data_IF_704641974496
#
_entry.id   IF_704641974496
#
_cell.length_a   1.000
_cell.length_b   1.000
_cell.length_c   1.000
_cell.angle_alpha   90.00
_cell.angle_beta   90.00
_cell.angle_gamma   90.00
#
_symmetry.space_group_name_H-M   'P 1'
#
loop_
_entity.id
_entity.type
_entity.pdbx_description
1 polymer ?
#
# COMPACT_ATOMS: atom_id res chain seq x y z
N UNK A 1 21.54 -17.04 36.44
CA UNK A 1 21.24 -15.65 35.91
C UNK A 1 20.38 -16.14 34.55
N UNK A 2 19.05 -16.48 34.52
CA UNK A 2 18.79 -16.81 33.43
C UNK A 2 17.63 -15.87 32.13
N UNK A 3 18.74 -15.36 31.66
CA UNK A 3 17.78 -14.38 30.63
C UNK A 3 17.09 -14.86 29.56
N UNK A 4 15.71 -14.85 30.05
CA UNK A 4 14.44 -15.30 29.59
C UNK A 4 14.15 -14.45 27.52
N UNK A 5 14.71 -14.96 27.07
CA UNK A 5 14.34 -14.59 25.53
C UNK A 5 12.54 -14.50 24.99
N UNK A 6 12.70 -12.65 25.13
CA UNK A 6 11.75 -12.12 24.63
C UNK A 6 11.70 -12.80 23.49
N UNK A 7 10.74 -13.74 22.65
CA UNK A 7 10.08 -14.25 22.22
C UNK A 7 9.11 -12.41 21.19
N UNK A 8 9.91 -11.97 20.64
CA UNK A 8 9.12 -11.29 20.33
C UNK A 8 8.05 -11.77 18.92
N UNK A 9 7.03 -12.52 19.51
CA UNK A 9 5.76 -12.28 18.46
C UNK A 9 5.05 -11.42 17.59
N UNK A 10 6.17 -11.62 16.09
CA UNK A 10 5.59 -11.10 15.06
C UNK A 10 4.05 -11.67 14.64
N UNK A 11 3.19 -10.46 15.37
CA UNK A 11 2.18 -11.06 15.05
C UNK A 11 2.31 -10.75 13.16
N UNK A 12 2.17 -11.86 12.48
CA UNK A 12 1.36 -11.96 11.34
C UNK A 12 0.64 -11.27 10.66
N UNK A 13 0.79 -10.15 10.42
CA UNK A 13 0.04 -8.91 9.67
C UNK A 13 0.07 -9.42 8.21
N UNK A 14 -1.29 -9.40 7.72
CA UNK A 14 -1.34 -9.47 6.15
C UNK A 14 -1.11 -8.39 5.69
N UNK A 15 -0.79 -7.16 6.25
CA UNK A 15 -0.05 -6.31 5.84
C UNK A 15 1.56 -6.31 5.20
N UNK A 16 2.09 -7.17 6.10
CA UNK A 16 3.23 -7.22 6.16
C UNK A 16 3.76 -7.91 4.31
N UNK A 17 4.50 -6.98 3.71
CA UNK A 17 5.22 -7.14 2.40
C UNK A 17 5.98 -8.91 2.35
N UNK A 18 5.59 -9.61 1.50
CA UNK A 18 6.06 -10.78 1.28
C UNK A 18 7.12 -10.91 0.45
N UNK A 19 7.31 -10.35 -0.44
CA UNK A 19 8.05 -10.39 -1.57
C UNK A 19 8.49 -8.88 -2.18
N UNK A 20 8.29 -7.47 -1.96
CA UNK A 20 8.66 -6.36 -1.86
C UNK A 20 9.42 -6.35 -0.39
N UNK A 21 10.55 -6.32 -0.27
CA UNK A 21 11.80 -6.33 0.82
C UNK A 21 11.79 -4.54 0.52
N UNK A 22 12.31 -3.62 1.87
CA UNK A 22 12.22 -2.37 1.86
C UNK A 22 13.18 -1.95 1.20
N UNK A 23 14.09 -2.56 0.81
CA UNK A 23 15.13 -1.90 -0.59
C UNK A 23 14.28 -1.89 -1.89
N UNK A 24 13.86 -2.72 -1.89
CA UNK A 24 12.67 -2.73 -3.06
C UNK A 24 11.47 -1.40 -2.79
N UNK A 25 10.74 -1.80 -2.27
CA UNK A 25 10.31 -0.32 -1.79
C UNK A 25 10.70 0.95 -1.77
N UNK A 26 11.53 1.12 -1.53
CA UNK A 26 12.21 2.76 -2.11
C UNK A 26 12.79 2.89 -3.44
N UNK A 27 12.71 2.10 -3.85
CA UNK A 27 13.35 2.06 -5.18
C UNK A 27 11.93 1.85 -6.32
N UNK A 28 10.91 1.54 -5.58
CA UNK A 28 9.78 1.52 -6.72
C UNK A 28 9.19 3.02 -6.49
N UNK A 29 9.31 3.33 -4.72
CA UNK A 29 9.14 5.03 -4.61
C UNK A 29 9.96 6.09 -5.20
N UNK A 30 11.07 5.89 -5.71
CA UNK A 30 12.09 6.52 -6.07
C UNK A 30 11.61 6.57 -8.09
N UNK A 31 11.46 5.59 -8.41
CA UNK A 31 10.94 4.84 -9.80
C UNK A 31 9.40 6.12 -10.00
N UNK A 32 8.45 5.82 -9.70
CA UNK A 32 7.64 6.65 -9.60
C UNK A 32 7.31 8.14 -9.60
N UNK A 33 8.47 8.45 -8.03
CA UNK A 33 8.60 9.87 -8.30
C UNK A 33 8.99 10.94 -9.56
N UNK A 34 10.30 9.61 -10.07
CA UNK A 34 10.64 10.27 -11.14
C UNK A 34 9.37 10.10 -12.58
N UNK A 35 8.41 9.12 -12.37
CA UNK A 35 7.92 9.20 -13.34
C UNK A 35 6.86 10.51 -13.08
N UNK A 36 6.68 11.15 -12.24
CA UNK A 36 6.03 11.95 -12.02
C UNK A 36 6.68 13.60 -12.76
N UNK A 37 8.01 13.47 -12.75
CA UNK A 37 9.12 14.83 -12.85
C UNK A 37 9.28 14.73 -14.98
N UNK A 38 9.05 15.73 -15.75
CA UNK A 38 9.43 16.23 -16.74
C UNK A 38 10.79 15.62 -16.90
N UNK A 39 11.88 16.50 -16.25
CA UNK A 39 12.68 16.57 -16.27
C UNK A 39 13.47 15.81 -15.32
N UNK A 40 14.26 14.30 -15.46
CA UNK A 40 14.80 13.72 -14.67
C UNK A 40 16.52 13.74 -15.45
N UNK A 41 18.04 13.52 -15.04
CA UNK A 41 19.50 13.73 -15.16
C UNK A 41 19.22 13.38 -16.69
N UNK A 42 18.13 11.82 -16.54
CA UNK A 42 18.44 10.84 -17.88
C UNK A 42 17.44 11.16 -18.89
N UNK A 43 15.98 11.18 -18.06
CA UNK A 43 14.99 11.25 -19.24
C UNK A 43 13.92 12.37 -18.76
N UNK A 44 12.45 12.13 -19.86
CA UNK A 44 11.77 12.63 -19.33
C UNK A 44 10.40 12.03 -18.84
N UNK A 45 10.34 11.29 -17.56
CA UNK A 45 9.60 10.66 -16.71
C UNK A 45 8.26 10.88 -16.79
N UNK A 46 7.53 12.13 -17.39
CA UNK A 46 6.14 12.32 -18.00
C UNK A 46 6.10 11.78 -18.93
N UNK A 47 7.10 12.04 -19.64
CA UNK A 47 6.88 11.11 -21.33
C UNK A 47 6.86 9.53 -20.52
N UNK A 48 7.60 8.52 -20.08
CA UNK A 48 7.45 7.82 -19.98
C UNK A 48 6.43 7.18 -19.37
N UNK A 49 5.51 8.28 -18.27
CA UNK A 49 4.52 8.06 -17.60
C UNK A 49 3.24 7.56 -18.51
N UNK A 50 3.55 8.90 -20.16
CA UNK A 50 2.32 8.95 -20.60
C UNK A 50 2.14 7.93 -21.67
N UNK A 51 3.86 7.51 -21.96
CA UNK A 51 4.03 6.16 -22.62
C UNK A 51 3.34 4.55 -22.74
N UNK A 52 3.66 4.39 -21.00
CA UNK A 52 2.83 3.39 -20.15
C UNK A 52 1.30 3.51 -19.95
N UNK A 53 1.20 4.31 -19.91
CA UNK A 53 -0.92 4.52 -19.62
C UNK A 53 -1.33 4.81 -21.56
N UNK A 54 -0.26 4.38 -22.43
CA UNK A 54 -1.28 4.30 -23.64
C UNK A 54 -0.83 3.35 -24.60
N UNK A 55 0.24 2.32 -23.88
CA UNK A 55 0.60 0.81 -24.29
C UNK A 55 -0.77 0.20 -23.88
N UNK A 56 -0.83 -1.26 -24.88
CA UNK A 56 -1.45 -2.57 -24.80
C UNK A 56 -1.53 -3.55 -23.31
N UNK A 57 -1.74 -2.57 -22.42
CA UNK A 57 -1.78 -3.55 -21.22
C UNK A 57 -2.08 -4.75 -20.85
N UNK A 58 -1.26 -5.48 -20.52
CA UNK A 58 0.19 -5.30 -19.84
C UNK A 58 1.24 -5.55 -20.34
N UNK A 59 1.14 -6.02 -21.02
CA UNK A 59 2.20 -6.88 -22.13
C UNK A 59 2.98 -5.50 -22.53
N UNK A 60 2.14 -4.41 -23.53
CA UNK A 60 2.63 -3.31 -24.46
C UNK A 60 3.43 -2.52 -23.19
N UNK A 61 3.38 -2.87 -21.62
CA UNK A 61 4.60 -2.02 -21.06
C UNK A 61 5.46 -2.58 -21.23
N UNK A 62 5.95 -3.54 -21.69
CA UNK A 62 7.32 -4.88 -21.86
C UNK A 62 8.02 -3.50 -22.75
N UNK A 63 7.60 -2.83 -23.28
CA UNK A 63 8.27 -2.35 -24.64
C UNK A 63 8.09 -0.70 -24.05
N UNK A 64 8.22 -0.30 -23.00
CA UNK A 64 8.05 1.13 -22.48
C UNK A 64 9.74 1.06 -22.22
N UNK A 65 10.09 2.06 -22.41
CA UNK A 65 11.32 3.02 -21.79
C UNK A 65 11.34 3.03 -19.85
N UNK A 66 9.72 3.38 -19.40
CA UNK A 66 9.42 3.68 -17.91
C UNK A 66 9.73 2.52 -17.89
N UNK A 67 8.93 1.20 -18.07
CA UNK A 67 8.88 0.20 -17.46
C UNK A 67 10.82 -0.91 -17.68
N UNK A 68 11.16 -0.89 -18.29
CA UNK A 68 13.04 -0.94 -18.33
C UNK A 68 14.01 -0.46 -17.34
N UNK A 69 13.27 0.94 -16.94
CA UNK A 69 13.98 1.12 -15.92
C UNK A 69 13.67 0.94 -14.54
N UNK A 70 12.46 0.41 -14.46
CA UNK A 70 11.34 -0.19 -13.29
C UNK A 70 12.60 -1.62 -12.89
N UNK A 71 12.43 -2.21 -14.17
CA UNK A 71 13.16 -3.87 -14.38
C UNK A 71 14.26 -3.77 -13.93
N UNK A 72 15.28 -2.93 -14.43
CA UNK A 72 16.76 -2.74 -13.55
C UNK A 72 16.63 -2.31 -12.27
N UNK A 73 15.96 -1.74 -11.99
CA UNK A 73 15.73 -1.34 -10.30
C UNK A 73 15.70 -2.32 -9.56
N UNK A 74 14.29 -2.92 -9.88
CA UNK A 74 14.23 -4.73 -9.49
C UNK A 74 14.76 -5.71 -9.91
N UNK A 75 15.46 -6.12 -10.66
CA UNK A 75 16.55 -7.24 -11.04
C UNK A 75 16.37 -8.05 -10.28
N UNK A 76 16.97 -7.76 -8.94
CA UNK A 76 16.83 -8.81 -7.83
C UNK A 76 15.71 -8.91 -7.39
N UNK A 77 14.58 -8.67 -7.17
CA UNK A 77 13.12 -8.67 -7.14
C UNK A 77 12.71 -9.82 -8.23
N UNK A 78 13.07 -9.46 -9.67
CA UNK A 78 12.67 -10.43 -10.68
C UNK A 78 13.59 -11.58 -10.62
N UNK A 79 14.84 -11.95 -10.39
CA UNK A 79 15.70 -12.93 -11.07
C UNK A 79 15.18 -13.58 -11.97
N UNK A 80 15.36 -14.66 -12.11
CA UNK A 80 15.31 -15.68 -13.29
C UNK A 80 13.71 -16.04 -13.45
N UNK A 81 13.10 -15.23 -12.88
CA UNK A 81 11.80 -15.61 -13.11
C UNK A 81 10.64 -15.05 -13.85
N UNK A 82 10.23 -15.45 -15.26
CA UNK A 82 8.92 -14.71 -16.50
C UNK A 82 8.35 -14.41 -15.29
N UNK A 83 7.26 -15.15 -14.62
CA UNK A 83 6.19 -14.34 -14.10
C UNK A 83 6.57 -13.51 -13.25
N UNK A 84 7.18 -12.55 -12.42
CA UNK A 84 7.79 -11.81 -11.81
C UNK A 84 8.06 -10.55 -13.04
N UNK A 85 8.35 -11.45 -13.88
CA UNK A 85 8.78 -9.89 -14.71
C UNK A 85 7.50 -9.27 -15.31
N UNK A 86 6.58 -10.51 -15.76
CA UNK A 86 4.82 -10.00 -15.85
C UNK A 86 4.62 -9.62 -15.13
N UNK A 87 4.51 -9.15 -13.77
CA UNK A 87 4.12 -8.98 -12.89
C UNK A 87 4.55 -7.41 -12.36
N UNK A 88 5.87 -7.19 -12.74
CA UNK A 88 6.57 -5.82 -12.28
C UNK A 88 6.14 -5.03 -14.15
N UNK A 89 5.64 -5.71 -14.74
CA UNK A 89 5.08 -5.14 -16.26
C UNK A 89 3.68 -4.67 -15.76
N UNK A 90 2.83 -5.56 -15.50
CA UNK A 90 1.43 -5.47 -14.92
C UNK A 90 1.53 -4.25 -13.52
N UNK A 91 2.55 -4.25 -12.50
CA UNK A 91 2.73 -3.35 -11.68
C UNK A 91 2.89 -1.66 -12.42
N UNK A 92 4.06 -1.89 -13.75
CA UNK A 92 4.15 -0.81 -14.07
C UNK A 92 2.97 0.13 -15.07
N UNK A 93 2.77 -0.66 -15.32
CA UNK A 93 1.46 -0.41 -16.19
C UNK A 93 0.20 0.46 -15.56
N UNK A 94 -0.04 -0.54 -14.24
CA UNK A 94 -1.46 0.08 -13.15
C UNK A 94 -0.65 1.35 -12.51
N UNK A 95 0.53 1.08 -12.30
CA UNK A 95 1.12 2.31 -11.40
C UNK A 95 1.41 3.54 -11.84
N UNK A 96 1.65 3.68 -13.31
CA UNK A 96 1.04 5.09 -14.29
C UNK A 96 0.20 5.67 -14.54
N UNK A 97 -1.15 5.12 -13.77
CA UNK A 97 -2.54 6.14 -13.28
C UNK A 97 -2.25 6.30 -12.27
N UNK A 98 -1.50 5.98 -11.26
CA UNK A 98 -1.49 6.44 -10.00
C UNK A 98 -1.34 7.71 -9.80
N UNK A 99 -1.90 9.06 -8.98
CA UNK A 99 -1.58 10.32 -9.50
C UNK A 99 -0.67 10.75 -7.96
N UNK A 100 -0.51 9.86 -6.93
CA UNK A 100 0.03 10.02 -5.77
C UNK A 100 0.48 8.93 -4.99
N UNK A 101 1.97 8.61 -4.54
CA UNK A 101 1.85 7.21 -3.56
C UNK A 101 1.86 7.64 -1.90
N UNK A 102 0.97 6.41 -1.59
CA UNK A 102 0.27 6.84 -0.11
C UNK A 102 0.70 5.71 0.94
N UNK A 103 1.70 5.61 1.42
CA UNK A 103 2.46 4.63 2.23
C UNK A 103 1.66 4.31 3.45
N UNK A 104 0.81 4.66 4.10
CA UNK A 104 0.30 5.09 5.48
C UNK A 104 -0.92 3.58 5.87
N UNK A 105 -1.59 3.20 4.96
CA UNK A 105 -2.11 1.74 4.50
C UNK A 105 -1.93 0.65 3.31
N UNK A 106 -2.15 -0.52 3.51
CA UNK A 106 -1.78 -1.39 2.78
C UNK A 106 -2.86 -0.59 1.09
N UNK A 107 -2.33 -1.41 -0.19
CA UNK A 107 -3.27 -1.35 -1.02
C UNK A 107 -4.76 -1.66 -1.02
N UNK A 108 -4.92 -2.93 -0.26
CA UNK A 108 -6.38 -3.37 -0.35
C UNK A 108 -7.31 -2.39 0.85
N UNK A 109 -6.57 -2.58 1.96
CA UNK A 109 -7.53 -1.52 2.79
C UNK A 109 -7.58 0.27 2.79
N UNK A 110 -7.12 0.86 1.53
CA UNK A 110 -6.99 1.58 1.32
C UNK A 110 -8.34 1.85 0.37
N UNK A 111 -8.18 0.67 -0.73
CA UNK A 111 -9.52 0.33 -1.40
C UNK A 111 -10.78 0.05 -0.56
N UNK A 112 -10.73 -0.31 1.00
CA UNK A 112 -11.79 -0.26 2.24
C UNK A 112 -12.74 0.99 2.26
N UNK A 113 -11.90 2.04 1.83
CA UNK A 113 -11.63 3.31 3.20
C UNK A 113 -13.15 3.94 2.72
N UNK A 114 -13.49 5.04 3.29
CA UNK A 114 -15.12 5.81 2.65
C UNK A 114 -14.10 6.85 2.22
N UNK A 115 -14.97 7.30 1.04
CA UNK A 115 -14.58 8.82 0.28
C UNK A 115 -14.67 9.69 0.99
N UNK A 116 -15.12 10.08 1.85
CA UNK A 116 -15.58 11.47 2.96
C UNK A 116 -15.76 10.64 4.42
N UNK A 117 -15.75 11.81 5.10
CA UNK A 117 -16.60 11.39 6.86
C UNK A 117 -17.87 11.30 6.94
N UNK A 118 -18.77 10.72 7.04
CA UNK A 118 -19.86 10.34 7.02
C UNK A 118 -20.45 9.61 6.05
N UNK A 119 -19.47 9.50 4.87
CA UNK A 119 -20.28 8.81 3.90
C UNK A 119 -20.20 6.81 4.37
N UNK A 120 -21.22 6.23 3.67
CA UNK A 120 -20.98 5.11 4.01
C UNK A 120 -20.22 4.60 2.70
N UNK A 121 -20.04 5.09 1.67
CA UNK A 121 -19.17 4.73 0.41
C UNK A 121 -18.23 4.75 0.57
N UNK A 122 -17.44 3.22 0.10
CA UNK A 122 -16.09 3.14 0.25
C UNK A 122 -15.98 3.75 -1.34
N UNK A 123 -14.21 3.48 -1.67
CA UNK A 123 -13.80 3.99 -2.51
C UNK A 123 -13.79 3.15 -3.55
N UNK A 124 -13.57 1.69 -3.26
CA UNK A 124 -13.92 0.32 -4.17
C UNK A 124 -15.54 0.11 -3.42
N UNK A 125 -16.40 -0.12 -3.80
CA UNK A 125 -17.46 -1.08 -3.12
C UNK A 125 -17.22 -2.53 -3.24
N UNK A 126 -18.02 -3.45 -2.39
CA UNK A 126 -17.69 -4.82 -1.95
C UNK A 126 -17.47 -5.86 -2.87
N UNK A 127 -18.94 -5.52 -3.54
CA UNK A 127 -18.97 -6.16 -5.31
C UNK A 127 -18.06 -6.26 -6.16
N UNK A 128 -17.31 -4.68 -6.18
CA UNK A 128 -16.38 -4.42 -7.63
C UNK A 128 -14.70 -5.18 -6.56
N UNK A 129 -14.56 -5.22 -5.24
CA UNK A 129 -13.81 -5.97 -4.58
C UNK A 129 -13.48 -7.63 -5.13
N UNK A 130 -14.51 -7.97 -4.97
CA UNK A 130 -14.59 -9.10 -5.01
C UNK A 130 -14.86 -9.30 -6.60
N UNK A 131 -15.18 -8.65 -7.29
CA UNK A 131 -14.46 -9.29 -8.63
C UNK A 131 -13.23 -8.56 -8.71
N UNK A 132 -12.20 -7.67 -8.29
CA UNK A 132 -11.43 -7.90 -8.40
C UNK A 132 -10.09 -9.40 -8.22
N UNK A 133 -11.19 -9.62 -6.76
CA UNK A 133 -10.30 -10.88 -6.18
C UNK A 133 -10.56 -12.22 -7.46
N UNK A 134 -11.60 -12.17 -7.95
CA UNK A 134 -11.80 -12.96 -9.32
C UNK A 134 -11.51 -12.99 -10.09
N UNK A 135 -10.72 -12.36 -10.49
CA UNK A 135 -9.93 -11.65 -11.75
C UNK A 135 -9.05 -12.78 -12.15
N UNK A 136 -9.38 -13.69 -13.68
CA UNK A 136 -8.61 -15.12 -13.43
C UNK A 136 -7.01 -15.09 -14.47
N UNK A 137 -7.22 -14.14 -15.46
CA UNK A 137 -5.90 -13.49 -16.42
C UNK A 137 -5.50 -11.69 -16.05
N UNK A 138 -4.18 -12.10 -16.57
CA UNK A 138 -3.45 -11.12 -16.25
C UNK A 138 -3.71 -9.26 -16.55
N UNK A 139 -4.50 -9.90 -17.83
CA UNK A 139 -5.04 -8.75 -18.70
C UNK A 139 -6.31 -8.27 -17.47
N UNK A 140 -7.11 -9.24 -17.45
CA UNK A 140 -8.36 -8.74 -16.41
C UNK A 140 -7.52 -8.07 -15.20
N UNK A 141 -6.63 -8.58 -14.63
CA UNK A 141 -6.71 -7.87 -13.55
C UNK A 141 -5.89 -6.59 -13.54
N UNK A 142 -5.26 -6.59 -14.43
CA UNK A 142 -4.01 -5.33 -14.78
C UNK A 142 -5.45 -4.50 -15.13
N UNK A 143 -6.74 -4.23 -15.97
CA UNK A 143 -8.04 -3.51 -16.06
C UNK A 143 -8.27 -3.07 -14.96
N UNK A 144 -8.83 -4.00 -13.98
CA UNK A 144 -9.82 -4.42 -12.35
C UNK A 144 -8.39 -3.08 -11.22
N UNK A 145 -7.26 -3.37 -11.77
CA UNK A 145 -6.64 -2.48 -10.91
C UNK A 145 -6.47 -0.77 -11.02
N UNK A 146 -6.04 -0.59 -12.78
CA UNK A 146 -6.14 0.29 -13.31
C UNK A 146 -7.21 1.25 -12.55
N UNK A 147 -8.73 0.55 -12.82
CA UNK A 147 -9.69 1.15 -12.40
C UNK A 147 -9.83 1.60 -11.02
N UNK A 148 -9.13 0.89 -9.92
CA UNK A 148 -9.69 0.69 -8.67
C UNK A 148 -8.26 1.78 -8.27
N UNK A 149 -7.28 1.83 -8.57
CA UNK A 149 -6.12 3.01 -8.57
C UNK A 149 -6.48 4.66 -9.01
N UNK A 150 -7.03 4.24 -10.35
CA UNK A 150 -7.97 5.73 -10.37
C UNK A 150 -8.94 6.09 -9.95
N UNK A 151 -9.76 5.22 -9.47
CA UNK A 151 -10.72 5.87 -8.39
C UNK A 151 -10.10 6.40 -7.07
N UNK A 152 -9.20 6.19 -6.41
CA UNK A 152 -8.61 6.43 -5.39
C UNK A 152 -7.74 8.46 -5.89
N UNK A 153 -7.49 8.42 -7.11
CA UNK A 153 -7.15 9.84 -7.38
C UNK A 153 -5.62 10.39 -6.63
N UNK A 154 -6.30 11.38 -6.25
CA UNK A 154 -5.70 12.20 -5.29
C UNK A 154 -5.23 11.65 -4.03
N UNK A 155 -6.03 10.69 -3.57
CA UNK A 155 -6.06 10.36 -2.09
C UNK A 155 -4.74 9.11 -1.98
N UNK A 156 -4.30 8.80 -3.60
CA UNK A 156 -2.63 8.36 -3.23
C UNK A 156 -3.14 6.41 -3.19
N UNK A 157 -2.35 5.92 -3.52
CA UNK A 157 -2.17 4.16 -3.43
C UNK A 157 -0.90 4.13 -3.25
N UNK A 158 -0.66 2.70 -2.05
CA UNK A 158 0.64 2.31 -1.67
C UNK A 158 1.03 1.58 -2.72
N UNK A 159 2.08 1.75 -3.08
CA UNK A 159 2.70 1.63 -4.75
C UNK A 159 3.33 0.34 -4.28
N UNK A 160 4.17 -0.08 -3.14
CA UNK A 160 5.16 -1.28 -2.34
C UNK A 160 3.97 -1.89 -2.26
N UNK A 161 2.56 -1.98 -1.55
CA UNK A 161 1.57 -2.55 -1.13
C UNK A 161 1.01 -3.48 -2.68
N UNK A 162 1.00 -2.76 -3.57
CA UNK A 162 0.03 -2.94 -4.85
C UNK A 162 0.95 -4.23 -5.29
N UNK A 163 2.50 -3.53 -5.55
CA UNK A 163 3.54 -4.31 -6.55
C UNK A 163 3.77 -5.57 -5.59
N UNK A 164 3.23 -5.63 -4.32
CA UNK A 164 3.24 -7.04 -3.36
C UNK A 164 2.40 -7.76 -3.98
N UNK A 165 1.44 -7.48 -3.51
CA UNK A 165 -0.05 -8.08 -3.96
C UNK A 165 -0.01 -8.75 -5.50
N UNK A 166 0.31 -7.74 -6.38
CA UNK A 166 0.67 -8.13 -7.69
C UNK A 166 1.31 -9.36 -8.06
N UNK A 167 2.93 -9.27 -7.40
CA UNK A 167 3.59 -10.59 -7.73
C UNK A 167 3.20 -11.70 -6.66
N UNK A 168 1.96 -11.62 -5.72
CA UNK A 168 2.03 -12.58 -5.21
C UNK A 168 0.68 -13.46 -6.11
N UNK A 169 -0.65 -11.96 -6.53
CA UNK A 169 -0.95 -12.97 -7.51
C UNK A 169 -0.79 -13.62 -8.88
N UNK A 170 0.53 -12.76 -9.22
CA UNK A 170 1.21 -13.55 -10.69
C UNK A 170 1.48 -15.46 -10.48
N UNK A 171 2.38 -15.56 -8.89
CA UNK A 171 2.55 -16.35 -8.45
C UNK A 171 1.50 -17.33 -8.45
N UNK A 172 1.05 -17.19 -8.11
CA UNK A 172 -0.66 -18.00 -7.79
C UNK A 172 -1.35 -18.60 -8.97
N UNK A 173 -1.25 -17.21 -9.90
CA UNK A 173 -1.51 -17.44 -11.41
C UNK A 173 -0.95 -18.40 -12.07
N UNK A 174 -0.07 -18.22 -12.04
CA UNK A 174 1.20 -19.40 -12.84
C UNK A 174 1.35 -21.00 -12.09
N UNK A 175 1.32 -21.00 -10.58
CA UNK A 175 0.57 -22.05 -10.19
C UNK A 175 -0.65 -22.85 -10.52
N UNK A 176 -1.71 -21.98 -10.71
CA UNK A 176 -3.00 -22.49 -11.58
C UNK A 176 -2.78 -22.96 -12.89
N UNK A 177 -1.90 -22.34 -14.06
CA UNK A 177 -1.72 -22.37 -14.98
C UNK A 177 -1.16 -24.14 -15.34
N UNK A 178 -0.35 -24.58 -14.25
CA UNK A 178 0.21 -25.45 -13.79
C UNK A 178 0.20 -26.87 -13.35
N UNK A 179 -1.20 -26.28 -12.73
CA UNK A 179 -2.21 -27.73 -11.80
C UNK A 179 -1.39 -27.73 -10.80
N UNK A 180 -0.69 -26.57 -9.56
CA UNK A 180 0.00 -26.63 -8.93
C UNK A 180 -0.88 -26.45 -7.44
N UNK A 181 -0.57 -26.75 -6.29
CA UNK A 181 -1.34 -26.52 -5.45
C UNK A 181 -1.19 -25.23 -4.91
N UNK A 182 -2.55 -24.61 -3.84
CA UNK A 182 -2.31 -23.55 -3.63
C UNK A 182 -1.52 -23.32 -2.11
N UNK A 183 -0.51 -22.41 -2.24
CA UNK A 183 0.11 -22.27 -0.86
C UNK A 183 -0.51 -22.59 0.15
N UNK A 184 -0.14 -23.75 1.33
CA UNK A 184 -0.15 -24.06 2.57
C UNK A 184 -1.16 -23.10 3.35
N UNK A 185 0.12 -22.12 3.56
CA UNK A 185 -0.41 -21.00 4.79
C UNK A 185 -1.04 -19.97 4.02
N UNK A 186 -2.67 -20.35 4.53
CA UNK A 186 -4.34 -19.30 4.04
C UNK A 186 -3.62 -17.66 3.91
N UNK A 187 -3.15 -17.10 4.62
CA UNK A 187 -2.56 -16.14 5.01
C UNK A 187 -1.43 -15.41 4.39
N UNK A 188 -1.07 -16.08 3.58
CA UNK A 188 0.17 -15.99 2.77
C UNK A 188 -0.44 -15.90 0.21
N UNK A 189 -1.80 -15.91 0.89
CA UNK A 189 -2.40 -16.10 -0.43
C UNK A 189 -2.93 -14.53 -0.39
N UNK A 190 -3.07 -14.46 -1.70
CA UNK A 190 -2.81 -12.74 -2.14
C UNK A 190 -4.53 -12.62 -1.91
N UNK A 191 -5.37 -13.10 -2.16
CA UNK A 191 -7.25 -12.62 -1.96
C UNK A 191 -7.40 -12.91 -0.59
N UNK A 192 -6.73 -13.95 0.60
CA UNK A 192 -7.29 -13.77 1.43
C UNK A 192 -6.81 -12.48 2.42
N UNK A 193 -5.08 -12.32 1.64
CA UNK A 193 -4.71 -10.99 2.26
C UNK A 193 -5.15 -9.44 2.00
N UNK A 194 -5.56 -9.61 0.75
CA UNK A 194 -6.33 -8.20 0.53
C UNK A 194 -8.03 -8.14 0.88
N UNK A 195 -8.42 -9.32 1.04
CA UNK A 195 -9.66 -9.47 1.96
C UNK A 195 -9.73 -8.93 3.42
N UNK A 196 -8.82 -9.78 3.86
CA UNK A 196 -8.15 -9.23 5.66
C UNK A 196 -8.39 -7.57 5.48
N UNK A 197 -7.62 -6.96 4.71
CA UNK A 197 -7.04 -5.72 4.93
C UNK A 197 -8.04 -5.02 4.14
N UNK A 198 -9.20 -4.92 3.32
CA UNK A 198 -9.63 -4.38 2.72
C UNK A 198 -11.14 -4.10 3.65
N UNK A 199 -11.43 -5.45 4.68
CA UNK A 199 -12.19 -5.27 5.58
C UNK A 199 -11.49 -4.94 7.20
N UNK A 200 -10.08 -3.95 6.94
CA UNK A 200 -10.01 -3.69 8.25
C UNK A 200 -10.44 -2.45 8.52
N UNK A 201 -11.47 -2.32 9.39
CA UNK A 201 -12.07 -1.43 10.07
C UNK A 201 -11.31 -0.09 10.25
N UNK A 202 -11.39 1.10 10.00
CA UNK A 202 -10.84 2.36 10.14
C UNK A 202 -11.44 2.19 11.94
N UNK A 203 -10.69 1.53 12.77
CA UNK A 203 -10.90 1.89 14.22
C UNK A 203 -10.33 3.47 14.45
N UNK A 204 -10.83 4.58 13.67
CA UNK A 204 -10.32 6.04 14.34
C UNK A 204 -10.89 5.86 15.78
N UNK A 205 -9.95 6.31 16.09
CA UNK A 205 -10.71 6.69 17.73
C UNK A 205 -11.83 7.52 17.46
N UNK A 206 -12.85 7.44 18.42
CA UNK A 206 -14.05 8.26 18.37
C UNK A 206 -13.02 10.10 19.06
N UNK A 207 -13.34 11.11 18.45
CA UNK A 207 -13.06 12.31 19.25
C UNK A 207 -12.92 12.38 20.48
N UNK A 208 -13.96 11.58 21.07
CA UNK A 208 -15.01 11.92 22.48
C UNK A 208 -14.03 10.72 23.58
N UNK A 209 -12.90 9.98 23.02
CA UNK A 209 -12.04 9.45 24.13
C UNK A 209 -10.93 10.09 24.34
N UNK A 210 -10.85 11.86 25.09
CA UNK A 210 -9.64 11.70 25.82
C UNK A 210 -9.98 11.25 27.39
N UNK A 211 -9.55 10.78 27.69
CA UNK A 211 -9.73 10.77 29.41
C UNK A 211 -8.79 12.05 29.98
N UNK A 212 -9.87 13.03 30.19
CA UNK A 212 -9.55 13.78 31.31
C UNK A 212 -9.26 13.57 32.29
N UNK A 213 -8.07 13.71 32.79
CA UNK A 213 -7.58 13.31 34.15
C UNK A 213 -6.28 14.28 34.77
N UNK A 214 -6.16 14.57 35.47
CA UNK A 214 -5.42 15.45 36.04
C UNK A 214 -6.03 17.17 35.94
N UNK A 215 -6.67 17.62 36.78
CA UNK A 215 -5.93 17.87 37.82
C UNK A 215 -7.17 18.42 38.96
N UNK A 216 -7.34 17.90 39.86
CA UNK A 216 -8.76 18.32 40.80
C UNK A 216 -8.49 17.22 42.23
N UNK A 217 -7.61 17.35 43.24
CA UNK A 217 -7.62 16.91 44.37
C UNK A 217 -6.37 18.10 45.18
N UNK A 218 -7.04 18.91 45.76
CA UNK A 218 -7.25 19.25 46.78
C UNK A 218 -6.31 18.61 48.31
N UNK A 219 -6.00 18.89 49.49
CA UNK A 219 -5.57 20.15 49.89
C UNK A 219 -4.71 19.85 50.99
N UNK A 220 -3.69 20.74 51.42
CA UNK A 220 -3.47 20.28 52.75
C UNK A 220 -2.22 22.43 53.20
N UNK A 221 -2.85 22.34 54.20
CA UNK A 221 -3.09 23.72 54.98
C UNK A 221 -1.44 24.12 54.96
N UNK A 222 -1.77 25.90 55.46
CA UNK A 222 -0.90 26.53 56.26
C UNK A 222 0.56 27.23 55.78
N UNK A 223 0.48 28.41 55.87
CA UNK A 223 1.01 29.26 56.56
C UNK A 223 0.95 31.09 55.72
N UNK A 224 0.28 31.67 56.47
CA UNK A 224 0.51 33.74 56.68
C UNK A 224 0.70 33.85 57.84
N UNK A 225 1.73 35.13 58.43
CA UNK A 225 1.70 36.36 57.18
C UNK A 225 2.87 37.13 57.05
N UNK A 226 3.00 37.77 56.81
CA UNK A 226 2.93 38.89 56.40
C UNK A 226 3.56 40.34 55.72
N UNK A 227 2.35 41.66 55.11
CA UNK A 227 2.65 42.77 55.47
C UNK A 227 3.72 43.63 54.71
N UNK A 228 3.30 44.64 54.09
CA UNK A 228 3.84 45.94 53.63
C UNK A 228 3.56 46.61 52.63
N UNK A 229 2.45 47.58 52.41
CA UNK A 229 2.65 49.25 52.04
C UNK A 229 2.18 49.67 50.60
N UNK A 230 1.26 49.96 50.21
CA UNK A 230 0.95 51.32 50.03
C UNK A 230 2.12 52.64 50.08
N UNK A 231 1.67 54.03 49.42
CA UNK A 231 0.88 54.30 48.94
C UNK A 231 1.70 55.17 47.60
N UNK A 232 1.32 55.65 46.58
CA UNK A 232 0.02 56.99 46.25
C UNK A 232 -0.69 57.03 45.28
#
# INVERSE_FOLDING_TARGET
MDKGSRENGNKESTATLLVIDTPAAEKINTWFKQLQNRYNNTHNGRADRAALRRAAAPYGALTCQGFMRLSNMLAGVIGDKQHRLLGVALFAAVAAHADVNNDKKSFAAQLGEKVSAGSDRRYLSELRFERLLRAQTPEELCRLLIRAVTIRGSAGVNLPSLADGILLWMEEWLARQHNLPAHANPLKRNAVRWTCEYHQITQEPAPDAMPSAITALQDDNGNHPTDNKEPA
#
